data_IF_411166226972
#
_entry.id   IF_411166226972
#
_cell.length_a   1.000
_cell.length_b   1.000
_cell.length_c   1.000
_cell.angle_alpha   90.00
_cell.angle_beta   90.00
_cell.angle_gamma   90.00
#
_symmetry.space_group_name_H-M   'P 1'
#
loop_
_entity.id
_entity.type
_entity.pdbx_description
1 polymer ?
#
# COMPACT_ATOMS: atom_id res chain seq x y z
N UNK A 1 6.20 5.38 -15.39
CA UNK A 1 5.28 5.44 -14.85
C UNK A 1 4.03 5.43 -14.97
N UNK A 2 3.42 4.80 -15.01
CA UNK A 2 1.79 4.79 -15.59
C UNK A 2 1.16 5.52 -14.15
N UNK A 3 0.38 6.72 -14.33
CA UNK A 3 -0.40 6.65 -13.28
C UNK A 3 -1.84 6.24 -13.69
N UNK A 4 -2.73 5.85 -12.64
CA UNK A 4 -3.75 5.34 -12.66
C UNK A 4 -5.50 5.87 -13.47
N UNK A 5 -5.32 5.80 -14.71
CA UNK A 5 -6.47 6.04 -15.48
C UNK A 5 -7.46 6.57 -14.60
N UNK A 6 -8.37 6.09 -13.61
CA UNK A 6 -9.14 5.86 -12.56
C UNK A 6 -8.35 6.73 -11.10
N UNK A 7 -9.35 7.41 -10.08
CA UNK A 7 -9.30 7.68 -9.25
C UNK A 7 -8.82 6.20 -8.31
N UNK A 8 -7.81 6.57 -7.46
CA UNK A 8 -7.33 5.09 -6.39
C UNK A 8 -7.09 5.01 -5.29
N UNK A 9 -7.13 4.31 -4.19
CA UNK A 9 -7.09 4.91 -2.65
C UNK A 9 -6.17 3.86 -2.10
N UNK A 10 -5.38 4.35 -1.48
CA UNK A 10 -4.31 3.72 -0.84
C UNK A 10 -4.85 3.05 0.12
N UNK A 11 -4.37 1.82 0.37
CA UNK A 11 -4.88 0.70 1.42
C UNK A 11 -3.95 0.72 3.13
N UNK A 12 -2.50 1.45 2.97
CA UNK A 12 -2.43 1.74 4.16
C UNK A 12 -2.55 3.23 4.95
N UNK A 13 -3.56 4.12 4.14
CA UNK A 13 -3.67 5.47 4.76
C UNK A 13 -5.22 6.07 3.99
N UNK A 14 -5.61 7.30 4.58
CA UNK A 14 -6.94 7.97 3.45
C UNK A 14 -6.32 8.63 2.97
N UNK A 15 -5.71 9.43 2.99
CA UNK A 15 -5.00 10.41 2.06
C UNK A 15 -5.12 10.18 0.64
N UNK A 16 -5.22 11.36 -0.31
CA UNK A 16 -5.22 10.88 -1.52
C UNK A 16 -4.54 11.82 -2.28
N UNK A 17 -3.86 11.66 -3.61
CA UNK A 17 -3.10 12.03 -4.55
C UNK A 17 -2.28 11.07 -4.24
N UNK A 18 -0.37 11.78 -4.57
CA UNK A 18 0.82 11.40 -4.41
C UNK A 18 1.33 10.06 -5.15
N UNK A 19 2.19 9.33 -5.30
CA UNK A 19 2.69 8.21 -5.49
C UNK A 19 2.19 7.25 -5.31
N UNK A 20 1.66 6.32 -6.41
CA UNK A 20 0.58 5.06 -6.25
C UNK A 20 1.74 4.01 -7.40
N UNK A 21 1.78 2.63 -6.30
CA UNK A 21 2.15 1.79 -6.93
C UNK A 21 1.31 0.50 -6.67
N UNK A 22 1.23 -0.15 -7.24
CA UNK A 22 -0.13 -1.38 -7.48
C UNK A 22 0.87 -2.79 -6.76
N UNK A 23 0.06 -3.23 -6.25
CA UNK A 23 -0.05 -4.49 -5.01
C UNK A 23 -0.20 -5.84 -5.78
N UNK A 24 0.71 -6.91 -5.27
CA UNK A 24 0.73 -8.27 -6.03
C UNK A 24 -1.00 -8.78 -5.86
N UNK A 25 -1.37 -7.94 -4.92
CA UNK A 25 -3.14 -8.20 -5.17
C UNK A 25 -4.02 -7.39 -5.77
N UNK A 26 -3.41 -6.69 -6.78
CA UNK A 26 -4.53 -5.63 -7.15
C UNK A 26 -5.01 -4.87 -6.80
N UNK A 27 -4.71 -4.47 -5.87
CA UNK A 27 -4.78 -2.99 -4.63
C UNK A 27 -3.90 -2.45 -5.37
N UNK A 28 -4.16 -1.03 -4.22
CA UNK A 28 -3.23 0.36 -4.75
C UNK A 28 -2.64 0.48 -3.43
N UNK A 29 -1.22 1.27 -3.02
CA UNK A 29 -0.36 2.12 -2.47
C UNK A 29 0.40 2.66 -2.81
N UNK A 30 0.57 3.94 -1.57
CA UNK A 30 1.28 5.08 -1.89
C UNK A 30 2.96 4.45 -1.96
N UNK A 31 3.88 4.61 -2.24
CA UNK A 31 4.91 4.19 -2.21
C UNK A 31 5.65 4.59 -0.95
N UNK A 32 5.69 5.33 -0.63
CA UNK A 32 6.11 6.02 0.21
C UNK A 32 5.09 5.51 1.96
N UNK A 33 3.70 5.12 2.03
CA UNK A 33 3.22 4.14 2.61
C UNK A 33 4.10 3.17 3.11
N UNK A 34 4.43 2.10 1.62
CA UNK A 34 5.12 1.33 1.54
C UNK A 34 6.30 0.80 2.63
N UNK A 35 7.09 2.27 1.94
CA UNK A 35 8.66 2.05 2.90
C UNK A 35 8.77 2.39 3.60
N UNK A 36 7.14 2.84 4.38
CA UNK A 36 7.24 3.43 6.12
C UNK A 36 6.71 2.07 6.76
N UNK A 37 6.33 1.04 6.25
CA UNK A 37 6.00 0.02 6.80
C UNK A 37 7.28 -0.75 6.93
N UNK A 38 8.05 -1.62 7.75
CA UNK A 38 9.14 -2.09 7.50
C UNK A 38 8.82 -3.75 7.28
N UNK A 39 7.47 -4.01 7.56
CA UNK A 39 7.12 -5.63 7.17
C UNK A 39 7.00 -5.93 5.90
N UNK A 40 6.03 -4.36 4.85
CA UNK A 40 6.07 -4.53 3.63
C UNK A 40 7.39 -4.28 2.47
N UNK A 41 7.25 -4.86 1.55
CA UNK A 41 8.24 -5.17 0.61
C UNK A 41 7.99 -4.28 -0.95
N UNK A 42 9.19 -4.26 -1.44
CA UNK A 42 9.21 -3.94 -3.07
C UNK A 42 9.81 -5.06 -3.77
N UNK A 43 8.94 -5.51 -4.93
CA UNK A 43 9.37 -7.14 -5.11
C UNK A 43 10.76 -6.61 -6.43
N UNK A 44 10.34 -5.89 -7.11
CA UNK A 44 11.70 -4.94 -7.70
C UNK A 44 11.98 -3.57 -7.20
N UNK A 45 13.16 -3.57 -6.12
CA UNK A 45 13.45 -2.27 -5.85
C UNK A 45 14.59 -1.21 -6.71
N UNK A 46 14.61 -1.49 -8.14
CA UNK A 46 15.06 -0.80 -9.43
C UNK A 46 13.63 0.36 -9.66
N UNK A 47 12.71 -0.57 -9.83
CA UNK A 47 11.64 -0.09 -10.22
C UNK A 47 10.59 0.07 -9.21
N UNK A 48 10.65 -0.44 -8.37
CA UNK A 48 9.95 -0.07 -7.12
C UNK A 48 8.70 -0.57 -6.80
N UNK A 49 8.20 -1.87 -8.01
CA UNK A 49 7.03 -2.75 -8.21
C UNK A 49 7.15 -3.81 -8.14
N UNK A 50 6.00 -4.28 -8.08
CA UNK A 50 4.87 -4.33 -6.99
C UNK A 50 5.40 -3.80 -5.47
N UNK A 51 3.72 -3.60 -5.02
CA UNK A 51 4.37 -3.32 -3.48
C UNK A 51 4.10 -4.67 -3.00
N UNK A 52 4.46 -5.82 -2.05
CA UNK A 52 4.87 -6.91 -1.82
C UNK A 52 4.72 -7.06 -0.50
N UNK A 53 4.42 -8.27 -0.05
CA UNK A 53 4.75 -8.85 1.65
C UNK A 53 3.47 -8.34 2.33
N UNK A 54 2.38 -7.92 1.83
CA UNK A 54 1.69 -6.88 3.12
C UNK A 54 1.16 -8.25 4.14
N UNK A 55 1.06 -9.38 3.75
CA UNK A 55 0.20 -10.22 4.46
C UNK A 55 0.98 -10.57 5.53
N UNK A 56 2.75 -9.67 5.10
CA UNK A 56 3.67 -10.37 6.68
C UNK A 56 3.37 -8.83 7.73
N UNK A 57 2.33 -8.03 7.55
CA UNK A 57 2.22 -7.07 8.30
C UNK A 57 0.98 -7.49 9.69
N UNK A 58 1.69 -7.52 10.63
CA UNK A 58 0.91 -7.72 11.85
C UNK A 58 -0.33 -6.86 12.15
N UNK A 59 -1.56 -8.16 12.84
CA UNK A 59 -2.83 -7.40 12.48
C UNK A 59 -2.85 -6.09 13.28
N UNK A 60 -2.28 -6.45 14.54
CA UNK A 60 -2.28 -4.93 15.23
C UNK A 60 -1.13 -3.89 14.82
N UNK A 61 -0.90 -3.72 14.07
CA UNK A 61 -0.07 -2.26 13.31
C UNK A 61 -1.27 -1.94 12.65
N UNK A 62 -2.21 -2.59 12.26
CA UNK A 62 -3.20 -2.08 11.36
C UNK A 62 -4.23 -1.00 12.69
N UNK A 63 -4.10 -1.64 13.91
CA UNK A 63 -5.26 -0.86 14.74
C UNK A 63 -4.37 0.50 15.31
N UNK A 64 -3.68 0.55 15.14
CA UNK A 64 -2.38 1.59 16.05
C UNK A 64 -2.15 3.18 14.73
N UNK A 65 -1.83 2.92 13.27
CA UNK A 65 -1.57 3.87 12.35
C UNK A 65 -3.04 3.83 11.67
N UNK A 66 -3.69 5.01 11.23
CA UNK A 66 -4.64 4.67 10.16
C UNK A 66 -4.70 4.07 9.34
N UNK A 67 -3.87 2.88 8.68
CA UNK A 67 -3.44 1.98 8.01
C UNK A 67 -4.84 0.94 8.44
N UNK A 68 -5.82 0.70 7.57
CA UNK A 68 -7.01 -0.43 7.63
C UNK A 68 -7.79 -0.25 8.00
N UNK A 69 -8.66 0.63 7.57
CA UNK A 69 -10.46 1.08 8.16
C UNK A 69 -11.31 0.52 6.84
N UNK A 70 -10.53 0.03 5.90
CA UNK A 70 -11.06 -0.23 4.60
C UNK A 70 -10.97 -1.87 4.22
N UNK A 71 -9.93 -2.34 4.61
CA UNK A 71 -9.64 -4.01 4.51
C UNK A 71 -10.16 -5.01 5.14
N UNK A 72 -11.05 -4.82 6.49
CA UNK A 72 -11.95 -5.46 7.32
C UNK A 72 -13.21 -5.39 7.56
N UNK A 73 -13.66 -4.23 6.80
CA UNK A 73 -15.29 -3.62 6.59
C UNK A 73 -15.87 -4.53 5.51
N UNK A 74 -14.97 -5.04 4.65
CA UNK A 74 -15.92 -5.84 3.78
C UNK A 74 -15.88 -7.61 3.78
#
# INVERSE_FOLDING_TARGET
MVSPENPVSCIFCPNEGGAFKQTNTNKWGHLLCAIWIPEVGLSNTVYMEPIDQIDKVPKSRWRLVGVGTQIYEA
#
